data_IF_360168472866
#
_entry.id   IF_360168472866
#
_cell.length_a   1.000
_cell.length_b   1.000
_cell.length_c   1.000
_cell.angle_alpha   90.00
_cell.angle_beta   90.00
_cell.angle_gamma   90.00
#
_symmetry.space_group_name_H-M   'P 1'
#
loop_
_entity.id
_entity.type
_entity.pdbx_description
1 polymer ?
#
# COMPACT_ATOMS: atom_id res chain seq x y z
N UNK A 1 13.33 0.11 17.24
CA UNK A 1 12.07 1.06 16.83
C UNK A 1 10.93 0.16 16.88
N UNK A 2 10.92 -1.30 16.07
CA UNK A 2 9.99 -2.19 16.06
C UNK A 2 9.77 -2.91 16.99
N UNK A 3 9.20 -2.73 18.19
CA UNK A 3 9.33 -3.78 18.67
C UNK A 3 7.85 -4.50 19.48
N UNK A 4 7.84 -5.34 18.06
CA UNK A 4 6.62 -6.18 18.17
C UNK A 4 7.10 -7.33 18.54
N UNK A 5 5.77 -7.32 19.10
CA UNK A 5 5.28 -8.64 20.05
C UNK A 5 4.83 -9.94 19.25
N UNK A 6 4.76 -11.09 19.58
CA UNK A 6 3.93 -12.50 19.10
C UNK A 6 2.76 -12.11 18.90
N UNK A 7 2.04 -11.62 20.23
CA UNK A 7 0.30 -10.95 19.53
C UNK A 7 -0.10 -10.36 18.61
N UNK A 8 0.93 -9.59 17.78
CA UNK A 8 1.28 -7.92 16.67
C UNK A 8 0.48 -8.95 15.57
N UNK A 9 1.06 -10.44 15.40
CA UNK A 9 0.85 -11.34 14.44
C UNK A 9 -0.49 -11.48 14.13
N UNK A 10 -1.75 -11.22 15.65
CA UNK A 10 -3.12 -11.63 15.24
C UNK A 10 -3.98 -10.47 15.10
N UNK A 11 -3.46 -9.38 15.14
CA UNK A 11 -3.73 -8.02 14.72
C UNK A 11 -3.19 -7.98 12.82
N UNK A 12 -2.22 -8.35 13.11
CA UNK A 12 -1.99 -8.33 11.09
C UNK A 12 -2.47 -9.28 10.58
N UNK A 13 -3.37 -10.55 11.40
CA UNK A 13 -4.23 -11.33 10.13
C UNK A 13 -5.66 -10.92 10.40
N UNK A 14 -5.99 -10.18 11.49
CA UNK A 14 -7.22 -9.71 11.18
C UNK A 14 -7.22 -8.59 10.24
N UNK A 15 -6.38 -7.45 10.25
CA UNK A 15 -5.82 -5.83 9.40
C UNK A 15 -5.59 -6.76 8.03
N UNK A 16 -5.04 -7.65 7.28
CA UNK A 16 -4.84 -8.19 6.57
C UNK A 16 -6.18 -8.90 5.43
N UNK A 17 -6.77 -9.71 6.80
CA UNK A 17 -8.43 -10.04 6.79
C UNK A 17 -9.64 -8.90 6.30
N UNK A 18 -9.24 -7.72 6.74
CA UNK A 18 -10.17 -6.86 6.34
C UNK A 18 -9.42 -5.92 4.72
N UNK A 19 -7.87 -5.36 5.24
CA UNK A 19 -7.56 -5.19 3.57
C UNK A 19 -8.02 -5.52 2.27
N UNK A 20 -8.15 -6.80 2.11
CA UNK A 20 -8.16 -7.53 1.07
C UNK A 20 -9.98 -7.34 0.41
N UNK A 21 -10.98 -7.43 1.06
CA UNK A 21 -11.86 -7.18 0.79
C UNK A 21 -12.05 -5.87 -0.03
N UNK A 22 -11.53 -5.23 1.51
CA UNK A 22 -11.96 -3.27 1.31
C UNK A 22 -11.38 -3.03 -0.44
N UNK A 23 -9.82 -3.73 -0.19
CA UNK A 23 -9.02 -2.97 -1.84
C UNK A 23 -10.10 -3.73 -2.73
N UNK A 24 -10.69 -4.77 -2.93
CA UNK A 24 -11.18 -5.50 -4.23
C UNK A 24 -12.80 -4.36 -4.30
N UNK A 25 -13.20 -3.95 -3.41
CA UNK A 25 -14.54 -3.39 -2.93
C UNK A 25 -14.57 -2.00 -3.43
N UNK A 26 -13.13 -1.31 -3.27
CA UNK A 26 -12.71 -0.18 -3.64
C UNK A 26 -12.38 -0.21 -5.55
N UNK A 27 -11.50 -0.83 -5.36
CA UNK A 27 -11.45 -1.18 -6.97
C UNK A 27 -12.62 -1.02 -7.70
N UNK A 28 -13.79 -2.19 -7.33
CA UNK A 28 -14.65 -2.07 -8.18
C UNK A 28 -15.17 -0.71 -8.19
N UNK A 29 -15.67 0.07 -7.23
CA UNK A 29 -16.61 1.14 -6.71
C UNK A 29 -15.62 1.92 -7.91
N UNK A 30 -14.06 1.93 -7.85
CA UNK A 30 -13.29 3.13 -8.90
C UNK A 30 -13.41 2.90 -10.35
N UNK A 31 -13.94 1.68 -10.80
CA UNK A 31 -14.29 1.29 -11.89
C UNK A 31 -15.42 2.04 -12.57
N UNK A 32 -16.56 2.05 -11.55
CA UNK A 32 -17.67 2.33 -11.71
C UNK A 32 -18.14 3.77 -11.74
N UNK A 33 -16.80 4.36 -11.11
CA UNK A 33 -16.39 6.11 -11.58
C UNK A 33 -17.32 6.57 -9.69
N UNK A 34 -17.08 5.57 -8.84
CA UNK A 34 -17.66 6.17 -7.71
C UNK A 34 -16.10 6.66 -6.95
N UNK A 35 -16.06 7.82 -6.68
CA UNK A 35 -15.30 8.31 -5.81
C UNK A 35 -15.34 7.42 -4.34
N UNK A 36 -14.07 7.05 -3.84
CA UNK A 36 -13.96 6.22 -2.93
C UNK A 36 -12.88 7.26 -1.82
N UNK A 37 -12.73 6.52 -0.41
CA UNK A 37 -11.99 7.60 0.27
C UNK A 37 -10.57 6.81 0.64
N UNK A 38 -10.01 7.11 -0.33
CA UNK A 38 -8.36 6.05 -0.22
C UNK A 38 -7.27 6.84 0.90
N UNK A 39 -7.49 7.87 1.55
CA UNK A 39 -6.76 7.95 2.45
C UNK A 39 -6.93 7.45 4.05
N UNK A 40 -8.13 6.93 4.10
CA UNK A 40 -8.54 6.50 5.52
C UNK A 40 -8.38 5.10 5.01
N UNK A 41 -7.93 4.27 3.98
CA UNK A 41 -7.84 2.89 3.30
C UNK A 41 -6.14 3.04 3.28
N UNK A 42 -5.35 3.90 3.50
CA UNK A 42 -4.04 3.81 3.17
C UNK A 42 -3.58 3.54 4.76
N UNK A 43 -4.44 4.55 5.71
CA UNK A 43 -4.26 4.27 7.38
C UNK A 43 -3.80 2.52 7.83
N UNK A 44 -5.16 1.92 7.82
CA UNK A 44 -5.31 0.83 7.04
C UNK A 44 -4.22 -0.07 6.66
N UNK A 45 -3.76 0.20 5.64
CA UNK A 45 -3.06 -0.67 4.83
C UNK A 45 -1.51 -0.48 5.34
N UNK A 46 -1.23 0.32 5.72
CA UNK A 46 0.02 1.19 6.69
C UNK A 46 0.18 0.34 7.61
N UNK A 47 -0.89 0.35 8.49
CA UNK A 47 -1.34 -0.58 9.74
C UNK A 47 -0.62 -2.50 9.44
N UNK A 48 -1.58 -2.75 8.61
CA UNK A 48 -0.78 -3.87 8.27
C UNK A 48 0.56 -4.00 7.27
N UNK A 49 1.16 -3.28 6.87
CA UNK A 49 2.63 -3.28 6.70
C UNK A 49 3.63 -3.44 7.81
N UNK A 50 3.16 -2.38 9.07
CA UNK A 50 3.73 -2.24 10.04
C UNK A 50 3.50 -3.75 10.91
N UNK A 51 2.82 -4.22 11.12
CA UNK A 51 2.52 -5.32 12.28
C UNK A 51 3.56 -6.82 11.30
N UNK A 52 3.51 -6.30 9.78
CA UNK A 52 4.22 -7.25 8.73
C UNK A 52 5.45 -7.56 9.02
N UNK A 53 6.14 -6.46 9.19
CA UNK A 53 7.48 -6.44 9.50
C UNK A 53 8.44 -7.04 10.56
N UNK A 54 7.09 -7.38 11.90
CA UNK A 54 7.57 -8.86 12.66
C UNK A 54 7.95 -9.91 11.91
N UNK A 55 7.76 -10.04 10.65
CA UNK A 55 8.04 -11.38 10.01
C UNK A 55 9.33 -10.80 9.47
N UNK A 56 10.00 -10.00 8.98
CA UNK A 56 11.52 -9.42 8.12
C UNK A 56 12.52 -9.97 8.87
N UNK A 57 13.38 -10.25 8.16
CA UNK A 57 14.61 -9.90 8.44
C UNK A 57 14.99 -8.28 9.34
N UNK A 58 15.97 -8.41 10.44
CA UNK A 58 16.99 -6.64 10.64
C UNK A 58 17.32 -6.74 9.06
N UNK A 59 17.51 -6.74 8.15
CA UNK A 59 18.40 -6.04 7.01
C UNK A 59 17.10 -5.92 6.30
N UNK A 60 15.85 -6.39 6.23
CA UNK A 60 14.84 -6.07 5.40
C UNK A 60 14.10 -4.86 6.18
N UNK A 61 14.04 -4.97 7.70
CA UNK A 61 13.31 -3.84 8.15
C UNK A 61 14.23 -2.86 8.32
N UNK A 62 15.46 -2.49 8.60
CA UNK A 62 16.57 -1.37 8.62
C UNK A 62 15.93 -1.01 6.88
N UNK A 63 15.91 -1.54 5.46
CA UNK A 63 15.46 -1.61 4.75
C UNK A 63 13.97 -0.35 4.35
N UNK A 64 13.51 -1.21 4.92
CA UNK A 64 12.01 -0.97 4.85
C UNK A 64 11.57 0.27 5.22
N UNK A 65 12.68 0.78 6.73
CA UNK A 65 11.77 1.61 7.53
C UNK A 65 12.04 2.90 7.25
N UNK A 66 12.71 3.86 6.52
CA UNK A 66 12.25 5.26 5.82
C UNK A 66 11.16 5.07 4.69
N UNK A 67 10.96 4.08 3.90
CA UNK A 67 9.99 3.76 3.05
C UNK A 67 8.90 3.59 4.00
N UNK A 68 8.61 3.00 5.18
CA UNK A 68 7.73 2.84 5.63
C UNK A 68 7.14 4.23 6.45
N UNK A 69 8.43 5.02 7.26
CA UNK A 69 7.72 6.51 7.39
C UNK A 69 7.34 7.52 6.62
N UNK A 70 8.07 7.30 5.36
CA UNK A 70 7.17 8.41 4.50
C UNK A 70 5.93 7.85 4.15
N UNK A 71 5.83 6.70 4.04
CA UNK A 71 4.35 6.07 3.59
C UNK A 71 3.47 6.31 4.58
N UNK A 72 3.94 6.19 5.92
CA UNK A 72 3.01 6.32 7.00
C UNK A 72 2.86 7.82 7.19
N UNK A 73 3.27 8.63 7.01
CA UNK A 73 2.99 10.11 7.08
C UNK A 73 2.04 10.64 6.43
N UNK A 74 2.71 10.25 4.82
CA UNK A 74 1.56 10.09 3.74
C UNK A 74 0.15 9.65 4.14
N UNK A 75 0.21 8.32 4.50
CA UNK A 75 -1.57 8.56 4.71
C UNK A 75 -1.96 9.25 6.05
N UNK A 76 -1.13 9.70 6.94
CA UNK A 76 -2.19 10.22 7.53
C UNK A 76 -1.83 11.53 6.94
N UNK A 77 -1.57 12.32 6.44
CA UNK A 77 -1.98 13.48 5.37
C UNK A 77 -2.99 13.20 4.66
N UNK A 78 -2.99 12.62 3.70
CA UNK A 78 -4.37 12.38 2.75
C UNK A 78 -5.21 11.89 3.86
N UNK A 79 -5.63 11.11 5.07
CA UNK A 79 -6.60 11.20 5.99
C UNK A 79 -7.26 12.34 6.54
N UNK A 80 -6.15 13.26 6.40
CA UNK A 80 -6.83 15.05 7.07
C UNK A 80 -6.93 15.72 6.05
N UNK A 81 -6.92 15.53 4.85
CA UNK A 81 -6.79 16.16 3.63
C UNK A 81 -8.33 16.07 3.56
N UNK A 82 -8.56 14.28 3.12
CA UNK A 82 -10.00 13.97 3.13
C UNK A 82 -11.13 14.13 4.26
N UNK A 83 -10.78 13.94 5.19
CA UNK A 83 -11.62 14.69 6.52
C UNK A 83 -12.12 15.90 6.54
N UNK A 84 -10.55 16.76 6.28
CA UNK A 84 -11.12 18.56 5.48
C UNK A 84 -12.24 18.58 4.79
N UNK A 85 -12.19 17.86 3.05
CA UNK A 85 -13.03 17.87 2.25
C UNK A 85 -14.27 17.45 2.60
N UNK A 86 -14.43 16.48 3.80
CA UNK A 86 -15.42 15.92 3.78
C UNK A 86 -16.51 16.64 4.71
N UNK A 87 -15.97 17.65 5.31
CA UNK A 87 -15.90 18.39 6.36
C UNK A 87 -16.42 19.87 5.85
N UNK A 88 -15.77 20.43 5.25
CA UNK A 88 -16.13 21.68 4.49
C UNK A 88 -16.54 21.53 3.05
N UNK A 89 -16.69 21.04 2.25
CA UNK A 89 -17.28 20.61 0.85
C UNK A 89 -15.83 21.59 0.39
N UNK A 90 -14.80 20.94 0.32
CA UNK A 90 -13.48 21.53 -0.10
C UNK A 90 -13.00 20.49 -1.66
N UNK A 91 -12.24 20.74 -2.51
CA UNK A 91 -12.06 19.88 -3.52
C UNK A 91 -10.82 19.06 -3.38
N UNK A 92 -10.69 17.55 -2.51
CA UNK A 92 -9.78 16.66 -2.53
C UNK A 92 -8.52 16.66 -3.82
N UNK A 93 -7.60 17.11 -3.31
CA UNK A 93 -6.56 16.97 -4.13
C UNK A 93 -5.70 15.52 -4.11
N UNK A 94 -6.35 14.37 -4.79
CA UNK A 94 -6.11 13.41 -4.94
C UNK A 94 -4.22 12.91 -5.62
N UNK A 95 -3.98 14.04 -6.24
CA UNK A 95 -2.67 13.87 -6.53
C UNK A 95 -1.82 15.10 -5.89
N UNK A 96 -1.60 15.01 -4.56
CA UNK A 96 -0.45 15.66 -3.72
C UNK A 96 0.62 15.06 -4.29
N UNK A 97 1.61 15.51 -5.37
CA UNK A 97 2.28 14.65 -6.01
C UNK A 97 3.22 13.95 -5.26
N UNK A 98 4.04 14.33 -3.62
CA UNK A 98 4.29 14.13 -3.16
C UNK A 98 4.05 12.77 -2.19
N UNK A 99 2.63 12.58 -2.48
CA UNK A 99 2.03 11.50 -1.36
C UNK A 99 2.56 10.07 -2.55
N UNK A 100 1.95 10.40 -3.86
CA UNK A 100 2.20 9.51 -4.92
C UNK A 100 3.76 8.66 -5.09
N UNK A 101 4.31 9.91 -5.22
CA UNK A 101 5.87 9.51 -5.39
C UNK A 101 6.34 8.24 -3.91
N UNK A 102 5.82 8.47 -2.72
CA UNK A 102 6.20 7.95 -1.54
C UNK A 102 5.88 6.71 -1.65
N UNK A 103 4.06 6.12 -2.10
CA UNK A 103 3.64 4.98 -2.23
C UNK A 103 4.69 4.17 -3.51
N UNK A 104 4.73 5.29 -4.20
CA UNK A 104 5.71 4.07 -5.46
C UNK A 104 7.21 4.23 -5.24
N UNK A 105 7.72 4.62 -4.19
CA UNK A 105 8.96 4.08 -3.94
C UNK A 105 9.01 2.84 -2.74
N UNK A 106 7.56 3.17 -1.62
CA UNK A 106 7.58 1.61 -1.14
C UNK A 106 7.06 0.43 -1.89
N UNK A 107 6.51 0.69 -3.18
CA UNK A 107 6.26 -0.40 -3.82
C UNK A 107 7.55 -0.83 -4.36
N UNK A 108 8.20 0.07 -5.10
CA UNK A 108 9.58 -0.61 -5.58
C UNK A 108 10.30 -1.70 -4.69
N UNK A 109 10.85 -0.65 -2.84
CA UNK A 109 11.27 -0.93 -2.06
C UNK A 109 10.64 -2.28 -1.35
N UNK A 110 9.32 -2.39 -1.52
CA UNK A 110 9.10 -3.81 -0.96
C UNK A 110 9.23 -5.19 -1.72
N UNK A 111 9.67 -5.09 -2.95
CA UNK A 111 10.43 -6.33 -3.62
C UNK A 111 11.22 -6.75 -3.06
N UNK A 112 12.44 -5.74 -2.44
CA UNK A 112 13.60 -6.23 -1.62
C UNK A 112 14.08 -6.58 -0.01
N UNK A 113 12.17 -5.46 0.38
CA UNK A 113 12.05 -5.48 1.78
C UNK A 113 11.53 -6.44 2.48
N UNK A 114 10.80 -7.25 1.32
CA UNK A 114 9.86 -8.57 2.36
C UNK A 114 10.54 -10.10 1.50
N UNK A 115 11.46 -9.98 1.02
CA UNK A 115 11.97 -10.90 -0.04
C UNK A 115 12.16 -12.30 1.19
N UNK A 116 12.48 -12.23 2.42
CA UNK A 116 12.19 -13.69 3.21
C UNK A 116 10.61 -14.10 3.70
N UNK A 117 9.52 -13.40 3.20
CA UNK A 117 8.50 -12.85 3.94
C UNK A 117 7.42 -13.83 2.54
N UNK A 118 7.50 -12.79 1.70
CA UNK A 118 6.63 -12.69 0.79
C UNK A 118 6.72 -13.63 -0.59
N UNK A 119 6.29 -14.82 -1.24
CA UNK A 119 6.70 -15.24 -2.65
C UNK A 119 7.08 -14.22 -3.67
N UNK A 120 7.78 -15.04 -4.59
CA UNK A 120 8.49 -14.43 -5.57
C UNK A 120 7.66 -14.04 -6.64
N UNK A 121 6.50 -14.63 -7.26
CA UNK A 121 5.42 -13.95 -7.65
C UNK A 121 5.26 -12.91 -7.25
N UNK A 122 4.26 -12.94 -6.26
CA UNK A 122 3.60 -11.52 -5.39
C UNK A 122 4.57 -10.16 -5.37
N UNK A 123 6.17 -10.54 -5.22
CA UNK A 123 7.39 -9.29 -5.02
C UNK A 123 7.30 -9.42 -6.58
N UNK A 124 7.23 -9.81 -7.60
CA UNK A 124 7.38 -9.05 -9.11
C UNK A 124 6.12 -8.88 -9.46
N UNK A 125 4.52 -9.08 -8.97
CA UNK A 125 3.55 -8.28 -9.29
C UNK A 125 3.51 -6.69 -8.37
N UNK A 126 4.23 -7.05 -7.09
CA UNK A 126 4.05 -5.22 -6.67
C UNK A 126 5.40 -4.57 -7.19
N UNK A 127 6.55 -5.11 -7.93
CA UNK A 127 7.48 -4.53 -8.68
C UNK A 127 7.04 -3.83 -10.05
N UNK A 128 6.28 -4.65 -10.62
CA UNK A 128 5.51 -3.89 -11.85
C UNK A 128 4.36 -3.10 -11.54
N UNK A 129 3.67 -3.08 -9.87
CA UNK A 129 2.70 -2.28 -9.93
C UNK A 129 3.37 -1.00 -9.42
N UNK A 130 4.61 -0.64 -8.85
CA UNK A 130 5.34 -0.15 -9.05
C UNK A 130 5.97 0.76 -9.89
N UNK A 131 6.57 0.01 -10.84
CA UNK A 131 6.79 0.72 -12.27
C UNK A 131 5.92 1.15 -13.19
N UNK A 132 4.76 0.88 -13.05
CA UNK A 132 3.53 1.42 -13.89
C UNK A 132 3.20 2.38 -12.72
N UNK A 133 3.08 2.78 -11.56
CA UNK A 133 2.92 3.57 -11.03
C UNK A 133 4.23 5.07 -11.63
N UNK A 134 5.22 4.62 -11.78
CA UNK A 134 6.52 5.50 -12.16
C UNK A 134 5.81 5.72 -13.77
N UNK A 135 5.49 5.21 -14.52
CA UNK A 135 4.86 5.61 -15.72
C UNK A 135 3.79 6.23 -15.48
N UNK A 136 2.81 5.97 -14.73
CA UNK A 136 1.47 6.58 -14.46
C UNK A 136 2.14 8.07 -14.49
N UNK A 137 3.10 8.54 -13.35
CA UNK A 137 3.52 9.80 -13.08
C UNK A 137 3.75 10.10 -14.01
N UNK A 138 4.76 9.90 -14.44
CA UNK A 138 4.96 10.46 -15.76
C UNK A 138 4.34 10.62 -17.01
N UNK A 139 3.18 10.48 -17.16
CA UNK A 139 2.57 10.56 -18.16
C UNK A 139 1.54 11.56 -18.26
N UNK A 140 1.38 11.61 -16.40
CA UNK A 140 0.63 12.81 -16.06
C UNK A 140 1.53 14.67 -16.41
N UNK A 141 2.93 14.19 -16.35
CA UNK A 141 3.79 15.21 -16.58
C UNK A 141 3.57 15.51 -17.99
N UNK A 142 3.92 14.37 -18.83
CA UNK A 142 3.39 14.80 -20.35
C UNK A 142 2.13 15.15 -20.92
N UNK A 143 1.34 15.26 -20.04
CA UNK A 143 -0.41 15.20 -20.75
C UNK A 143 -0.83 13.78 -20.97
N UNK A 144 -0.13 12.70 -20.82
CA UNK A 144 -0.75 11.45 -21.97
C UNK A 144 -1.86 10.68 -21.04
N UNK A 145 -3.07 11.55 -21.56
CA UNK A 145 -4.07 10.56 -20.58
C UNK A 145 -4.11 9.48 -20.85
N UNK A 146 -3.84 8.77 -22.01
CA UNK A 146 -4.32 7.20 -22.07
C UNK A 146 -2.86 6.24 -21.53
N UNK A 147 -2.20 6.70 -21.61
CA UNK A 147 -0.44 6.13 -21.16
C UNK A 147 -0.88 6.21 -19.76
N UNK A 148 -1.18 6.97 -19.02
CA UNK A 148 -1.53 7.50 -17.66
C UNK A 148 -2.49 6.48 -17.38
N UNK A 149 -3.76 5.81 -17.66
CA UNK A 149 -4.80 5.55 -17.38
C UNK A 149 -4.48 3.98 -17.54
N UNK A 150 -3.79 3.60 -18.67
CA UNK A 150 -3.17 1.84 -18.74
C UNK A 150 -1.85 1.95 -18.04
N UNK A 151 -1.14 2.78 -17.03
CA UNK A 151 -0.06 2.49 -16.29
C UNK A 151 -0.85 2.15 -15.01
N UNK A 152 -1.42 3.21 -14.56
CA UNK A 152 -2.45 3.63 -13.32
C UNK A 152 -3.16 1.83 -13.01
N UNK A 153 -3.67 1.04 -14.07
CA UNK A 153 -4.21 0.45 -13.53
C UNK A 153 -3.54 -1.21 -13.09
N UNK A 154 -2.11 -0.71 -13.31
CA UNK A 154 -1.11 -1.90 -12.71
C UNK A 154 -1.24 -2.10 -11.08
N UNK A 155 -1.56 -1.25 -10.99
CA UNK A 155 -2.04 -1.07 -9.35
C UNK A 155 -2.90 -1.90 -8.67
N UNK A 156 -3.94 -2.45 -9.84
CA UNK A 156 -4.38 -3.82 -9.19
C UNK A 156 -3.68 -4.98 -8.67
N UNK A 157 -2.31 -4.80 -9.52
CA UNK A 157 -1.15 -6.01 -8.84
C UNK A 157 -0.86 -5.92 -7.47
N UNK A 158 -1.43 -5.21 -6.62
CA UNK A 158 -1.01 -4.93 -5.44
C UNK A 158 -1.60 -6.24 -4.83
N UNK A 159 -3.01 -6.38 -4.85
CA UNK A 159 -3.67 -7.43 -4.50
C UNK A 159 -3.14 -8.67 -4.25
N UNK A 160 -2.19 -9.04 -5.29
CA UNK A 160 -1.29 -10.56 -5.23
C UNK A 160 -0.50 -10.36 -4.51
N UNK A 161 0.21 -9.24 -3.93
CA UNK A 161 1.29 -8.85 -3.19
C UNK A 161 0.55 -8.67 -1.43
N UNK A 162 -0.53 -8.30 -1.45
CA UNK A 162 -1.26 -7.94 -0.12
C UNK A 162 -1.34 -9.83 0.50
N UNK A 163 -2.28 -10.36 -1.16
CA UNK A 163 -2.23 -11.79 -0.84
C UNK A 163 -0.81 -12.77 -0.21
N UNK A 164 0.18 -12.27 -0.98
CA UNK A 164 1.45 -12.88 -0.38
C UNK A 164 1.52 -12.42 0.93
N UNK A 165 1.83 -11.19 1.43
CA UNK A 165 2.12 -10.74 2.90
C UNK A 165 1.38 -11.60 3.81
N UNK A 166 -0.57 -11.82 3.53
CA UNK A 166 -1.47 -12.47 4.33
C UNK A 166 -1.20 -13.49 4.33
N UNK A 167 -1.18 -14.31 3.05
CA UNK A 167 -0.49 -15.37 3.49
C UNK A 167 0.19 -15.65 4.47
N UNK A 168 1.55 -15.12 4.71
CA UNK A 168 2.78 -15.04 5.22
C UNK A 168 2.45 -15.26 7.21
N UNK A 169 1.94 -13.48 7.36
CA UNK A 169 0.96 -13.75 8.40
C UNK A 169 -0.02 -14.70 9.02
N UNK A 170 -0.64 -15.05 8.27
CA UNK A 170 -1.85 -15.97 8.42
C UNK A 170 -0.92 -17.07 9.07
N UNK A 171 0.08 -18.08 8.46
CA UNK A 171 0.89 -19.06 8.88
C UNK A 171 1.68 -19.03 9.83
N UNK A 172 2.33 -17.65 9.63
CA UNK A 172 3.23 -17.44 11.54
C UNK A 172 2.28 -17.22 12.66
N UNK A 173 0.88 -16.60 12.67
CA UNK A 173 0.03 -16.22 13.40
C UNK A 173 -0.91 -17.75 14.12
N UNK A 174 -0.45 -19.09 13.22
CA UNK A 174 -1.52 -20.10 13.47
C UNK A 174 -0.35 -20.91 13.89
N UNK A 175 1.03 -20.07 14.26
CA UNK A 175 2.16 -21.54 14.95
C UNK A 175 2.64 -20.41 15.88
N UNK A 176 2.30 -19.66 16.19
CA UNK A 176 3.03 -19.25 17.58
C UNK A 176 1.79 -19.05 18.76
#
# INVERSE_FOLDING_TARGET
>A
MFNLQEGDLKIAKVVWNIIIPMFLVTFVLYGMGIEVPFGFFNIIVTAGFYYSLKLCTDQEKSLMTPFFLFTAGSAVYDAFQQGDAIAYGGEYDEYAVGTHLFLMMFMLASYWGFESVVPNWARIAVLIAGLGQVVATYSSLINDRALHDIADTSGILMIMFFIGIRSAVVKAANNA
#
